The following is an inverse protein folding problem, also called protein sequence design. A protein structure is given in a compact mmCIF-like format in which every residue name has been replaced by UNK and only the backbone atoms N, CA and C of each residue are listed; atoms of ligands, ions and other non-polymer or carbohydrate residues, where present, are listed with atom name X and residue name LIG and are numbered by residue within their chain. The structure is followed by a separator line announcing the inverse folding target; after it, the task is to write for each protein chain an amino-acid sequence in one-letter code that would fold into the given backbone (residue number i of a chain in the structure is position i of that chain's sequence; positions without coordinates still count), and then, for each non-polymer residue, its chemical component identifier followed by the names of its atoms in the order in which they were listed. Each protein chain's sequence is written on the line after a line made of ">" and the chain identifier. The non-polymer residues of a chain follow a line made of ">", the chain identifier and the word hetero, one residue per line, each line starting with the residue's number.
data_IF_651099658827
#
_entry.id   IF_651099658827
#
_cell.length_a   1.000
_cell.length_b   1.000
_cell.length_c   1.000
_cell.angle_alpha   90.00
_cell.angle_beta   90.00
_cell.angle_gamma   90.00
#
_symmetry.space_group_name_H-M   'P 1'
#
loop_
_entity.id
_entity.type
_entity.pdbx_description
1 polymer ?
#
# COMPACT_ATOMS: atom_id res chain seq x y z
N UNK A 1 -10.25 -13.75 7.16
CA UNK A 1 -9.16 -14.17 6.24
C UNK A 1 -8.87 -13.60 4.70
N UNK A 2 -9.71 -13.28 4.12
CA UNK A 2 -9.30 -12.28 2.49
C UNK A 2 -8.73 -10.59 3.00
N UNK A 3 -9.66 -10.28 4.69
CA UNK A 3 -8.80 -8.68 4.86
C UNK A 3 -7.71 -9.11 5.09
N UNK A 4 -7.42 -9.79 6.22
CA UNK A 4 -5.78 -10.10 6.32
C UNK A 4 -4.92 -10.59 5.58
N UNK A 5 -5.31 -11.48 4.43
CA UNK A 5 -4.37 -11.29 3.27
C UNK A 5 -3.76 -10.51 2.24
N UNK A 6 -4.89 -9.49 2.14
CA UNK A 6 -5.15 -8.07 1.40
C UNK A 6 -4.34 -7.20 2.25
N UNK A 7 -4.69 -6.98 3.58
CA UNK A 7 -3.23 -6.36 4.15
C UNK A 7 -1.65 -6.90 4.04
N UNK A 8 -1.67 -7.99 4.40
CA UNK A 8 -0.10 -8.93 4.65
C UNK A 8 0.38 -8.91 3.19
N UNK A 9 -0.49 -8.48 1.54
CA UNK A 9 0.11 -8.86 0.23
C UNK A 9 0.16 -6.82 0.08
N UNK A 10 -0.61 -6.65 0.40
CA UNK A 10 -0.55 -4.51 0.13
C UNK A 10 0.68 -4.17 0.51
N UNK A 11 1.47 -4.68 2.23
CA UNK A 11 2.45 -3.77 2.78
C UNK A 11 3.46 -4.36 1.67
N UNK A 12 3.85 -5.50 1.02
CA UNK A 12 5.27 -5.88 0.31
C UNK A 12 5.18 -5.33 -0.78
N UNK A 13 3.78 -5.32 -1.67
CA UNK A 13 3.78 -5.35 -2.94
C UNK A 13 3.98 -3.72 -2.83
N UNK A 14 3.70 -2.46 -1.75
CA UNK A 14 3.85 -1.31 -1.77
C UNK A 14 5.37 -1.15 -1.25
N UNK A 15 5.54 -1.68 -0.50
CA UNK A 15 7.47 -1.43 -0.14
C UNK A 15 8.34 -1.76 -1.73
N UNK A 16 7.79 -3.03 -2.33
CA UNK A 16 8.51 -3.71 -3.59
C UNK A 16 8.27 -2.50 -5.32
N UNK A 17 7.21 -2.13 -5.04
CA UNK A 17 6.87 -0.81 -5.82
C UNK A 17 7.91 0.79 -5.30
N UNK A 18 7.93 1.00 -4.32
CA UNK A 18 8.19 2.16 -3.74
C UNK A 18 9.95 1.63 -4.07
N UNK A 19 10.65 1.04 -3.60
CA UNK A 19 12.02 -0.05 -4.18
C UNK A 19 12.15 0.01 -5.53
N UNK A 20 11.22 -0.10 -6.56
CA UNK A 20 11.45 -0.48 -7.47
C UNK A 20 11.53 1.24 -8.69
N UNK A 21 10.51 2.42 -7.68
CA UNK A 21 9.99 3.68 -7.87
C UNK A 21 11.78 4.56 -7.76
N UNK A 22 12.48 4.02 -6.84
CA UNK A 22 13.57 4.67 -6.25
C UNK A 22 14.75 4.01 -7.57
N UNK A 23 14.78 2.67 -7.65
CA UNK A 23 15.42 2.04 -9.12
C UNK A 23 15.51 2.74 -10.43
N UNK A 24 14.33 3.38 -10.90
CA UNK A 24 13.45 3.85 -12.15
C UNK A 24 13.86 5.03 -11.97
N UNK A 25 14.24 5.76 -10.92
CA UNK A 25 14.57 7.07 -10.53
C UNK A 25 15.86 7.31 -11.12
N UNK A 26 16.97 6.25 -10.55
CA UNK A 26 18.11 6.28 -10.80
C UNK A 26 18.68 5.91 -12.09
N UNK A 27 17.95 5.44 -12.74
CA UNK A 27 18.34 4.74 -14.23
C UNK A 27 17.80 5.97 -15.30
N UNK A 28 17.17 7.27 -14.65
CA UNK A 28 16.70 8.35 -15.07
C UNK A 28 15.68 8.39 -16.03
N UNK A 29 14.62 6.70 -15.54
CA UNK A 29 13.49 6.24 -16.36
C UNK A 29 12.35 7.16 -15.18
N UNK A 30 12.47 8.19 -15.60
CA UNK A 30 11.06 8.80 -15.01
C UNK A 30 9.54 8.49 -14.99
N UNK A 31 9.09 8.52 -16.30
CA UNK A 31 7.68 8.02 -16.78
C UNK A 31 7.48 6.71 -15.60
N UNK A 32 8.28 5.72 -15.90
CA UNK A 32 8.53 4.27 -15.13
C UNK A 32 8.44 4.69 -13.08
N UNK A 33 8.90 5.48 -13.06
CA UNK A 33 9.79 5.79 -11.50
C UNK A 33 7.67 6.28 -10.78
N UNK A 34 7.53 7.87 -11.51
CA UNK A 34 6.16 7.81 -11.46
C UNK A 34 5.15 7.04 -11.17
N UNK A 35 4.75 6.34 -12.09
CA UNK A 35 4.07 5.05 -12.42
C UNK A 35 4.24 3.94 -10.45
N UNK A 36 5.35 3.74 -10.60
CA UNK A 36 5.75 3.13 -9.47
C UNK A 36 5.29 3.41 -8.02
N UNK A 37 5.56 4.91 -7.95
CA UNK A 37 5.48 5.59 -6.64
C UNK A 37 3.50 5.99 -6.82
N UNK A 38 2.89 6.41 -7.82
CA UNK A 38 1.64 6.22 -7.56
C UNK A 38 1.07 4.66 -7.08
N UNK A 39 1.73 3.90 -7.73
CA UNK A 39 1.18 2.10 -7.73
C UNK A 39 1.55 2.21 -5.69
N UNK A 40 2.42 2.14 -5.23
CA UNK A 40 2.93 1.94 -3.86
C UNK A 40 2.51 3.53 -2.92
N UNK A 41 1.71 4.31 -3.56
CA UNK A 41 0.92 4.83 -2.75
C UNK A 41 -0.69 4.37 -2.52
N UNK A 42 -1.18 4.06 -3.53
CA UNK A 42 -2.19 3.52 -4.03
C UNK A 42 -2.39 2.04 -3.26
N UNK A 43 -1.41 1.27 -2.94
CA UNK A 43 -1.32 0.12 -2.34
C UNK A 43 -1.65 0.38 -0.87
N UNK A 44 -0.34 1.59 -0.15
CA UNK A 44 -0.39 1.91 1.01
C UNK A 44 -1.83 2.67 1.62
N UNK A 45 -2.07 3.46 0.70
CA UNK A 45 -3.99 4.20 1.19
C UNK A 45 -4.75 2.83 1.21
N UNK A 46 -4.72 1.84 0.32
CA UNK A 46 -6.19 0.99 0.73
C UNK A 46 -5.82 0.29 1.79
N UNK A 47 -4.02 -0.48 2.24
CA UNK A 47 -3.90 -0.77 3.21
C UNK A 47 -4.68 0.07 4.79
N UNK A 48 -4.47 1.69 4.70
CA UNK A 48 -5.03 2.59 5.68
C UNK A 48 -6.38 2.08 5.71
N UNK A 49 -7.29 2.39 4.90
CA UNK A 49 -8.50 2.37 4.72
C UNK A 49 -9.14 1.25 5.00
N UNK A 50 -8.34 -0.05 4.68
CA UNK A 50 -9.11 -0.96 5.59
C UNK A 50 -8.60 -1.53 6.89
N UNK A 51 -7.10 -0.79 7.70
CA UNK A 51 -7.25 -0.76 8.48
C UNK A 51 -8.22 -0.14 9.68
N UNK A 52 -8.46 1.06 9.06
CA UNK A 52 -9.68 2.06 9.87
C UNK A 52 -10.97 1.71 9.84
N UNK A 53 -11.19 1.25 9.19
CA UNK A 53 -12.59 0.36 8.55
C UNK A 53 -12.45 -0.69 9.56
N UNK A 54 -11.14 -1.65 10.10
CA UNK A 54 -11.39 -2.88 10.90
C UNK A 54 -11.25 -2.06 12.29
N UNK A 55 -10.66 -0.90 12.62
CA UNK A 55 -10.58 -0.23 13.79
C UNK A 55 -11.84 0.41 14.16
N UNK A 56 -12.52 0.82 13.52
CA UNK A 56 -14.23 1.22 13.71
C UNK A 56 -14.75 0.23 14.01
N UNK A 57 -14.81 -0.93 13.10
CA UNK A 57 -15.30 -2.06 13.33
C UNK A 57 -15.08 -2.55 15.01
N UNK A 58 -13.76 -2.67 15.07
CA UNK A 58 -13.91 -2.87 16.98
C UNK A 58 -14.44 -2.35 18.02
N UNK A 59 -14.07 -0.83 17.48
CA UNK A 59 -14.53 0.47 18.35
C UNK A 59 -15.60 0.07 18.83
N UNK A 60 -17.08 -0.03 17.78
CA UNK A 60 -18.45 -0.35 17.67
C UNK A 60 -18.94 -1.95 18.14
N UNK A 61 -17.86 -2.46 18.58
CA UNK A 61 -17.93 -4.09 19.28
C UNK A 61 -17.83 -3.42 20.77
N UNK A 62 -17.08 -2.85 21.43
CA UNK A 62 -16.70 -2.74 22.52
C UNK A 62 -17.65 -1.55 23.41
N UNK A 63 -18.31 -1.20 22.90
CA UNK A 63 -19.89 -0.04 23.10
C UNK A 63 -21.02 -0.76 23.38
#
# INVERSE_FOLDING_TARGET
>A
MLVILFLLLSIPIGLFAAWFAWQAYKVDKRGAAWGMCGLSLLSFSSAAIVLVWVYALALRQAV
#
